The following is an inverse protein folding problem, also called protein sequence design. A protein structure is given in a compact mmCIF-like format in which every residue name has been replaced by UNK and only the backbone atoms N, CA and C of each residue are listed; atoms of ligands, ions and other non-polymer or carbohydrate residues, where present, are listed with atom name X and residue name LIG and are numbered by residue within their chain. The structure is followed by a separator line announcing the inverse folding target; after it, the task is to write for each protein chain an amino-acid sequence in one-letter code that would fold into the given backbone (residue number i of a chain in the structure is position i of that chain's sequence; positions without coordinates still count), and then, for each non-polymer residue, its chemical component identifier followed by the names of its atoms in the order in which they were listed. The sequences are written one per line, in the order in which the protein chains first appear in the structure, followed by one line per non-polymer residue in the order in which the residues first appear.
data_IF_664556735916
#
_entry.id   IF_664556735916
#
_cell.length_a   1.000
_cell.length_b   1.000
_cell.length_c   1.000
_cell.angle_alpha   90.00
_cell.angle_beta   90.00
_cell.angle_gamma   90.00
#
_symmetry.space_group_name_H-M   'P 1'
#
loop_
_entity.id
_entity.type
_entity.pdbx_description
1 polymer ?
#
# COMPACT_ATOMS: atom_id res chain seq x y z
N UNK A 1 4.50 1.17 3.92
CA UNK A 1 4.70 0.30 3.03
C UNK A 1 5.37 0.85 1.57
N UNK A 2 6.49 0.17 1.07
CA UNK A 2 7.17 0.58 -0.11
C UNK A 2 6.62 0.15 -0.86
N UNK A 3 6.34 0.67 -2.20
CA UNK A 3 5.82 0.13 -3.24
C UNK A 3 7.02 -0.77 -4.26
N UNK A 4 8.16 -0.71 -3.71
CA UNK A 4 9.28 -1.67 -4.06
C UNK A 4 8.89 -2.81 -3.40
N UNK A 5 8.85 -3.14 -2.30
CA UNK A 5 8.68 -3.96 -1.31
C UNK A 5 7.71 -4.56 -1.91
N UNK A 6 6.27 -3.97 -2.11
CA UNK A 6 4.89 -5.04 -2.36
C UNK A 6 5.80 -5.65 -3.82
N UNK A 7 6.04 -5.00 -5.13
CA UNK A 7 6.39 -5.77 -6.09
C UNK A 7 7.56 -6.23 -6.15
N UNK A 8 7.99 -6.38 -5.22
CA UNK A 8 9.27 -7.60 -5.00
C UNK A 8 8.94 -8.72 -4.47
N UNK A 9 7.40 -9.01 -3.10
CA UNK A 9 6.90 -9.74 -2.85
C UNK A 9 5.75 -10.62 -4.20
N UNK A 10 5.53 -9.87 -4.91
CA UNK A 10 4.59 -10.67 -5.64
C UNK A 10 5.18 -10.66 -6.99
N UNK A 11 5.95 -10.01 -7.36
CA UNK A 11 7.38 -10.03 -8.48
C UNK A 11 6.88 -9.52 -9.81
N UNK A 12 6.41 -8.34 -9.74
CA UNK A 12 5.55 -7.61 -10.57
C UNK A 12 4.53 -6.67 -9.92
N UNK A 13 4.40 -5.61 -10.70
CA UNK A 13 3.26 -4.56 -10.97
C UNK A 13 1.89 -4.96 -11.12
N UNK A 14 1.98 -5.71 -12.36
CA UNK A 14 0.82 -7.07 -13.17
C UNK A 14 0.10 -7.68 -11.96
N UNK A 15 1.14 -8.24 -11.20
CA UNK A 15 1.16 -9.81 -10.12
C UNK A 15 -0.01 -8.84 -9.14
N UNK A 16 0.77 -7.77 -8.39
CA UNK A 16 -0.24 -6.64 -7.40
C UNK A 16 -1.48 -6.50 -7.74
N UNK A 17 -1.69 -6.00 -9.15
CA UNK A 17 -2.90 -5.63 -9.76
C UNK A 17 -3.68 -6.83 -9.61
N UNK A 18 -3.26 -7.66 -9.88
CA UNK A 18 -4.13 -9.33 -10.31
C UNK A 18 -4.97 -9.53 -8.51
N UNK A 19 -3.80 -9.60 -8.00
CA UNK A 19 -3.95 -9.39 -6.89
C UNK A 19 -4.92 -8.91 -5.70
N UNK A 20 -5.43 -7.44 -6.11
CA UNK A 20 -6.05 -6.43 -5.62
C UNK A 20 -7.26 -6.08 -6.41
N UNK A 21 -7.37 -7.18 -7.70
CA UNK A 21 -8.42 -6.29 -8.56
C UNK A 21 -8.41 -5.57 -9.27
N UNK A 22 -7.15 -4.90 -9.48
CA UNK A 22 -6.98 -3.41 -9.79
C UNK A 22 -6.65 -3.43 -10.91
N UNK A 23 -6.04 -2.34 -11.54
CA UNK A 23 -5.56 -2.47 -13.59
C UNK A 23 -3.88 -1.97 -12.58
N UNK A 24 -2.70 -2.71 -14.17
CA UNK A 24 -1.85 -2.29 -13.55
C UNK A 24 -1.22 -0.70 -13.41
N UNK A 25 -2.02 -0.12 -14.02
CA UNK A 25 -2.11 1.80 -14.15
C UNK A 25 -2.34 2.05 -13.00
N UNK A 26 -3.23 1.20 -12.07
CA UNK A 26 -3.69 2.07 -10.60
C UNK A 26 -2.32 1.53 -9.83
N UNK A 27 -1.67 0.59 -10.17
CA UNK A 27 -0.32 0.49 -9.45
C UNK A 27 0.48 1.13 -9.35
N UNK A 28 0.68 1.18 -10.86
CA UNK A 28 1.50 2.36 -11.22
C UNK A 28 1.59 3.67 -10.58
N UNK A 29 0.99 3.94 -10.48
CA UNK A 29 0.28 5.38 -10.28
C UNK A 29 0.60 6.02 -8.52
N UNK A 30 0.61 4.68 -7.82
CA UNK A 30 1.49 4.96 -6.42
C UNK A 30 2.81 5.35 -6.75
N UNK A 31 2.88 6.08 -5.58
CA UNK A 31 4.45 7.00 -5.47
C UNK A 31 5.06 6.35 -4.90
N UNK A 32 6.26 6.56 -4.04
CA UNK A 32 6.75 5.60 -3.71
C UNK A 32 6.91 4.60 -2.26
N UNK A 33 5.45 5.44 -1.54
CA UNK A 33 4.77 4.81 -0.68
C UNK A 33 3.96 4.51 -1.07
N UNK A 34 3.18 3.40 -0.70
CA UNK A 34 1.68 3.02 -1.76
C UNK A 34 0.37 3.59 -0.50
N UNK A 35 -0.80 3.75 -1.09
CA UNK A 35 -1.96 4.10 -0.32
C UNK A 35 -2.28 3.43 0.81
N UNK A 36 -2.53 4.37 2.22
CA UNK A 36 -2.65 4.00 3.22
C UNK A 36 -3.64 2.74 3.47
N UNK A 37 -5.12 3.04 2.80
CA UNK A 37 -6.05 1.91 2.57
C UNK A 37 -5.36 0.45 1.68
N UNK A 38 -4.76 0.78 0.64
CA UNK A 38 -3.79 -0.11 0.06
C UNK A 38 -3.11 -1.00 1.08
N UNK A 39 -1.93 -0.06 2.01
CA UNK A 39 -0.94 -1.24 2.94
C UNK A 39 -1.61 -1.69 3.84
N UNK A 40 -2.74 -1.36 4.58
CA UNK A 40 -3.77 -2.25 5.82
C UNK A 40 -4.12 -3.27 4.82
N UNK A 41 -4.61 -3.04 3.69
CA UNK A 41 -5.54 -4.44 3.10
C UNK A 41 -3.93 -5.45 2.51
N UNK A 42 -3.08 -4.60 2.25
CA UNK A 42 -2.03 -5.53 2.06
C UNK A 42 -1.54 -6.27 3.34
N UNK A 43 -1.54 -5.82 3.89
CA UNK A 43 -1.23 -6.02 5.37
C UNK A 43 -1.75 -7.13 6.04
N UNK A 44 -2.80 -6.75 6.13
CA UNK A 44 -4.18 -8.39 6.35
C UNK A 44 -4.51 -9.31 4.93
N UNK A 45 -4.35 -9.26 4.13
CA UNK A 45 -4.15 -9.79 2.91
C UNK A 45 -3.40 -11.30 2.99
N UNK A 46 -2.04 -10.85 2.99
CA UNK A 46 -0.56 -11.07 3.49
C UNK A 46 -0.25 -11.98 4.75
N UNK A 47 -1.40 -12.02 5.53
CA UNK A 47 -0.91 -12.29 6.78
C UNK A 47 0.02 -11.77 7.99
N UNK A 48 0.09 -10.29 7.32
CA UNK A 48 1.83 -9.49 7.72
C UNK A 48 2.99 -9.50 7.27
N UNK A 49 2.76 -10.42 5.97
CA UNK A 49 4.27 -10.55 5.27
C UNK A 49 4.75 -9.33 4.93
N UNK A 50 3.78 -8.83 3.96
CA UNK A 50 3.51 -6.92 3.78
C UNK A 50 2.92 -6.30 5.05
N UNK A 51 4.80 -5.60 5.77
CA UNK A 51 3.84 -4.70 7.02
C UNK A 51 3.37 -3.54 6.98
N UNK A 52 2.09 -2.87 7.43
CA UNK A 52 1.80 -1.80 7.90
C UNK A 52 2.50 -1.10 8.38
N UNK A 53 3.73 -0.01 7.94
CA UNK A 53 4.66 0.68 8.69
C UNK A 53 3.91 1.72 9.22
N UNK A 54 3.59 2.10 10.20
CA UNK A 54 3.20 2.96 10.55
C UNK A 54 4.22 4.75 10.41
N UNK A 55 5.19 4.17 10.23
CA UNK A 55 6.73 5.67 10.32
C UNK A 55 6.14 6.21 9.00
N UNK A 56 5.96 5.24 7.66
CA UNK A 56 5.40 6.21 6.80
C UNK A 56 4.51 6.93 6.04
N UNK A 57 3.17 6.26 7.43
CA UNK A 57 2.22 7.13 7.41
C UNK A 57 1.43 8.28 8.14
N UNK A 58 2.67 8.42 9.14
CA UNK A 58 2.40 9.65 10.35
C UNK A 58 2.09 10.74 9.82
N UNK A 59 2.90 11.19 8.97
CA UNK A 59 2.35 12.22 8.48
C UNK A 59 1.09 12.36 7.80
N UNK A 60 0.65 11.52 7.41
CA UNK A 60 -0.66 11.46 6.54
C UNK A 60 -1.95 11.11 7.94
N UNK A 61 -1.19 10.61 8.78
CA UNK A 61 -2.27 10.15 9.61
C UNK A 61 -3.17 11.05 10.62
N UNK A 62 -1.89 12.72 10.63
CA UNK A 62 -1.95 13.45 11.58
C UNK A 62 -3.13 14.63 10.81
N UNK A 63 -2.99 14.18 9.34
CA UNK A 63 -3.96 14.93 8.09
C UNK A 63 -5.13 14.33 8.23
N UNK A 64 -5.19 13.07 8.33
CA UNK A 64 -6.63 12.16 8.55
C UNK A 64 -7.36 12.61 10.10
N UNK A 65 -6.53 13.08 10.82
CA UNK A 65 -7.27 12.80 12.01
C UNK A 65 -7.69 13.95 11.99
N UNK A 66 -7.35 15.25 11.34
CA UNK A 66 -7.88 16.83 11.23
C UNK A 66 -8.87 16.59 10.38
N UNK A 67 -9.09 15.85 9.75
CA UNK A 67 -10.36 15.74 8.55
C UNK A 67 -11.43 15.41 8.89
N UNK A 68 -10.58 13.88 9.58
CA UNK A 68 -11.80 13.10 10.83
C UNK A 68 -12.82 13.89 11.89
N UNK A 69 -12.01 14.60 12.21
CA UNK A 69 -12.22 15.61 13.67
C UNK A 69 -13.22 16.57 12.79
#
# INVERSE_FOLDING_TARGET
MLKTNVIEHFGSATKVAKFLSITPIAVHYWGDVIPKGRATELHLLTSGELVYDTAHYQKDQADGSEAVA
#
